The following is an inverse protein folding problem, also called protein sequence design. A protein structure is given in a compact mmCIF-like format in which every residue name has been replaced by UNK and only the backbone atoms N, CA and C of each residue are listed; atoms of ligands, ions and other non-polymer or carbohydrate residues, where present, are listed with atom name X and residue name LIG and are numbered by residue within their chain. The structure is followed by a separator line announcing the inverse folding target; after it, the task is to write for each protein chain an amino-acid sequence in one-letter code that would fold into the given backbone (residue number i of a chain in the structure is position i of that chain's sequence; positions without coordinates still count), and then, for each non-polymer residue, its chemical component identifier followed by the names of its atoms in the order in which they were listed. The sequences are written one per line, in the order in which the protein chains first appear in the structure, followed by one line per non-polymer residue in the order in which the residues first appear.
data_IF_256071214766
#
_entry.id   IF_256071214766
#
_cell.length_a   1.000
_cell.length_b   1.000
_cell.length_c   1.000
_cell.angle_alpha   90.00
_cell.angle_beta   90.00
_cell.angle_gamma   90.00
#
_symmetry.space_group_name_H-M   'P 1'
#
loop_
_entity.id
_entity.type
_entity.pdbx_description
1 polymer ?
#
# COMPACT_ATOMS: atom_id res chain seq x y z
N UNK A 1 -30.86 -1.44 9.37
CA UNK A 1 -30.07 -0.30 8.67
C UNK A 1 -29.22 -1.64 7.28
N UNK A 2 -29.25 -1.58 5.89
CA UNK A 2 -28.43 -2.28 5.27
C UNK A 2 -27.10 -1.64 4.86
N UNK A 3 -26.13 -2.56 5.11
CA UNK A 3 -24.77 -2.72 5.34
C UNK A 3 -25.15 -2.51 3.78
N UNK A 4 -23.94 -1.45 2.92
CA UNK A 4 -23.67 -1.03 1.80
C UNK A 4 -22.27 -1.48 1.63
N UNK A 5 -21.84 -2.68 0.79
CA UNK A 5 -20.01 -3.04 0.48
C UNK A 5 -19.91 -2.55 -0.90
N UNK A 6 -18.50 -1.98 -0.97
CA UNK A 6 -18.42 -1.58 -2.30
C UNK A 6 -16.83 -2.64 -2.62
N UNK A 7 -16.74 -3.32 -3.47
CA UNK A 7 -15.89 -4.26 -3.72
C UNK A 7 -14.82 -3.34 -5.04
N UNK A 8 -13.42 -3.48 -4.18
CA UNK A 8 -12.56 -2.80 -4.88
C UNK A 8 -11.27 -4.26 -5.74
N UNK A 9 -10.63 -3.47 -6.21
CA UNK A 9 -9.06 -4.14 -6.43
C UNK A 9 -8.01 -3.61 -6.67
N UNK A 10 -7.07 -4.06 -7.20
CA UNK A 10 -5.95 -3.70 -7.21
C UNK A 10 -5.60 -3.92 -8.26
N UNK A 11 -3.91 -3.14 -8.80
CA UNK A 11 -2.67 -3.75 -9.55
C UNK A 11 -2.37 -5.22 -9.41
N UNK A 12 -1.95 -5.47 -8.50
CA UNK A 12 -1.63 -7.33 -8.39
C UNK A 12 -2.33 -8.15 -8.59
N UNK A 13 -4.12 -7.88 -8.50
CA UNK A 13 -5.20 -8.93 -9.40
C UNK A 13 -4.50 -8.43 -10.78
N UNK A 14 -3.73 -7.67 -11.59
CA UNK A 14 -3.47 -8.21 -12.94
C UNK A 14 -2.26 -8.56 -13.39
N UNK A 15 -1.47 -9.06 -12.53
CA UNK A 15 -0.11 -9.81 -11.82
C UNK A 15 1.17 -8.02 -11.83
N UNK A 16 0.70 -7.00 -11.92
CA UNK A 16 1.59 -5.66 -11.38
C UNK A 16 1.90 -5.61 -9.75
N UNK A 17 3.42 -5.72 -10.09
CA UNK A 17 3.87 -5.69 -8.72
C UNK A 17 4.93 -4.41 -8.55
N UNK A 18 5.33 -4.01 -9.41
CA UNK A 18 6.24 -3.26 -9.57
C UNK A 18 5.75 -1.33 -10.64
N UNK A 19 6.31 -0.65 -10.38
CA UNK A 19 5.78 0.65 -11.30
C UNK A 19 6.08 0.35 -12.72
N UNK A 20 6.69 -0.32 -13.21
CA UNK A 20 7.31 -1.43 -14.77
C UNK A 20 5.90 -1.79 -14.88
N UNK A 21 5.40 -1.78 -14.09
CA UNK A 21 3.75 -2.93 -14.60
C UNK A 21 4.57 -4.34 -14.86
N UNK A 22 5.53 -5.05 -14.28
CA UNK A 22 6.33 -6.53 -14.14
C UNK A 22 5.70 -7.25 -13.00
N UNK A 23 5.60 -8.56 -12.92
CA UNK A 23 5.55 -9.33 -14.21
C UNK A 23 5.25 -9.36 -15.56
N UNK A 24 4.03 -8.90 -15.45
CA UNK A 24 2.48 -8.84 -16.16
C UNK A 24 2.93 -8.02 -17.48
N UNK A 25 3.46 -6.84 -17.10
CA UNK A 25 3.80 -5.71 -17.78
C UNK A 25 1.93 -5.09 -18.51
N UNK A 26 1.60 -4.96 -17.63
CA UNK A 26 0.13 -4.73 -17.93
C UNK A 26 0.03 -2.98 -18.19
N UNK A 27 -0.26 -2.45 -18.90
CA UNK A 27 -0.08 -0.94 -18.70
C UNK A 27 -1.67 -0.58 -18.04
N UNK A 28 -0.97 0.89 -17.38
CA UNK A 28 -2.18 1.18 -16.78
C UNK A 28 -3.94 1.32 -16.89
N UNK A 29 -3.69 2.02 -18.19
CA UNK A 29 -5.02 2.18 -19.21
C UNK A 29 -5.55 1.33 -19.51
N UNK A 30 -4.90 -0.19 -19.55
CA UNK A 30 -5.79 -1.50 -19.53
C UNK A 30 -6.04 -1.93 -19.14
N UNK A 31 -5.24 -1.68 -17.70
CA UNK A 31 -5.99 -2.06 -15.93
C UNK A 31 -7.23 -1.49 -15.74
N UNK A 32 -7.21 -0.06 -15.90
CA UNK A 32 -8.49 0.55 -15.22
C UNK A 32 -9.65 0.01 -16.26
N UNK A 33 -9.13 0.32 -17.79
CA UNK A 33 -10.21 -0.38 -18.54
C UNK A 33 -11.04 -1.66 -18.34
N UNK A 34 -10.16 -2.72 -17.98
CA UNK A 34 -10.28 -4.31 -17.39
C UNK A 34 -11.37 -4.04 -16.01
N UNK A 35 -10.64 -2.94 -15.02
CA UNK A 35 -11.24 -3.02 -13.95
C UNK A 35 -12.72 -2.49 -14.27
N UNK A 36 -12.92 -1.66 -14.33
CA UNK A 36 -14.14 -1.07 -15.47
C UNK A 36 -15.24 -1.72 -15.76
N UNK A 37 -14.74 -2.69 -16.92
CA UNK A 37 -15.53 -3.59 -17.65
C UNK A 37 -16.00 -4.64 -16.31
N UNK A 38 -15.20 -5.09 -15.57
CA UNK A 38 -15.44 -6.60 -14.40
C UNK A 38 -16.36 -5.88 -13.64
N UNK A 39 -16.93 -4.36 -13.86
CA UNK A 39 -17.74 -3.96 -12.39
C UNK A 39 -17.57 -3.27 -11.66
N UNK A 40 -15.90 -3.63 -11.41
CA UNK A 40 -15.11 -2.76 -10.30
C UNK A 40 -15.87 -1.07 -10.30
N UNK A 41 -16.08 -0.18 -8.95
CA UNK A 41 -16.11 0.80 -8.67
C UNK A 41 -15.16 1.62 -8.07
N UNK A 42 -13.99 0.63 -7.34
CA UNK A 42 -12.49 1.02 -6.54
C UNK A 42 -11.50 0.41 -6.55
N UNK A 43 -10.91 0.99 -6.45
CA UNK A 43 -9.35 0.61 -7.04
C UNK A 43 -8.07 0.77 -5.95
N UNK A 44 -7.35 0.21 -5.61
CA UNK A 44 -6.14 1.05 -4.72
C UNK A 44 -5.08 1.37 -6.11
N UNK A 45 -4.45 2.30 -5.67
CA UNK A 45 -2.72 3.57 -5.89
C UNK A 45 -1.73 1.76 -6.81
N UNK A 46 -1.74 1.00 -6.11
CA UNK A 46 -0.52 -0.37 -6.47
C UNK A 46 0.18 0.63 -6.42
N UNK A 47 1.63 0.40 -6.95
CA UNK A 47 2.84 0.62 -6.78
C UNK A 47 3.22 2.28 -7.35
N UNK A 48 3.77 2.84 -6.55
CA UNK A 48 4.12 4.29 -7.03
C UNK A 48 4.66 4.50 -8.52
N UNK A 49 3.69 5.31 -9.28
CA UNK A 49 4.81 5.57 -10.57
C UNK A 49 4.18 4.38 -12.05
N UNK A 50 3.21 3.28 -11.34
CA UNK A 50 2.23 2.71 -12.18
C UNK A 50 1.05 2.85 -12.72
N UNK A 51 0.19 3.80 -11.91
CA UNK A 51 -0.83 4.90 -11.80
C UNK A 51 -0.13 6.24 -12.34
N UNK A 52 -0.48 7.24 -13.19
CA UNK A 52 -0.38 8.54 -13.29
C UNK A 52 0.13 9.27 -11.74
N UNK A 53 0.94 9.88 -11.77
CA UNK A 53 1.83 10.73 -10.81
C UNK A 53 1.14 11.84 -10.21
N UNK A 54 0.97 12.31 -11.09
CA UNK A 54 -0.36 13.86 -11.63
C UNK A 54 -1.41 13.13 -11.23
N UNK A 55 -1.91 14.20 -9.97
CA UNK A 55 -3.13 13.72 -9.41
C UNK A 55 -4.66 14.36 -10.85
N UNK A 56 -4.15 15.23 -11.17
CA UNK A 56 -5.50 15.87 -11.92
C UNK A 56 -5.50 14.71 -13.10
N UNK A 57 -4.46 14.47 -13.98
CA UNK A 57 -4.43 13.75 -14.54
C UNK A 57 -5.06 12.04 -14.40
N UNK A 58 -4.31 11.82 -13.07
CA UNK A 58 -5.31 10.50 -12.55
C UNK A 58 -6.38 10.29 -12.61
N UNK A 59 -7.33 11.59 -12.32
CA UNK A 59 -8.80 11.49 -11.62
C UNK A 59 -8.98 11.98 -12.57
N UNK A 60 -8.80 12.60 -14.13
CA UNK A 60 -9.53 12.26 -15.79
C UNK A 60 -9.60 10.48 -15.68
N UNK A 61 -8.66 10.13 -15.70
CA UNK A 61 -8.92 8.73 -15.91
C UNK A 61 -9.55 7.91 -15.70
N UNK A 62 -9.78 8.29 -14.06
CA UNK A 62 -10.67 7.40 -13.31
C UNK A 62 -12.06 7.88 -13.37
N UNK A 63 -12.02 9.23 -13.64
CA UNK A 63 -13.93 9.92 -13.83
C UNK A 63 -14.25 9.33 -15.13
N UNK A 64 -12.92 9.34 -16.27
CA UNK A 64 -14.15 8.91 -17.88
C UNK A 64 -14.13 7.03 -17.25
N UNK A 65 -13.88 6.73 -16.19
CA UNK A 65 -14.20 4.97 -16.31
C UNK A 65 -15.27 4.52 -15.20
N UNK A 66 -15.73 5.70 -14.38
CA UNK A 66 -16.73 6.00 -13.37
C UNK A 66 -15.77 4.97 -11.94
N UNK A 67 -14.72 4.98 -12.00
CA UNK A 67 -13.74 4.56 -10.92
C UNK A 67 -13.27 5.90 -9.78
N UNK A 68 -12.68 4.84 -8.42
CA UNK A 68 -12.84 6.14 -7.87
C UNK A 68 -11.20 5.24 -7.03
N UNK A 69 -10.05 6.15 -6.26
CA UNK A 69 -9.46 5.36 -5.32
C UNK A 69 -9.98 4.85 -3.77
N UNK A 70 -9.86 3.63 -2.83
CA UNK A 70 -9.87 3.12 -2.07
C UNK A 70 -8.75 3.02 -1.43
N UNK A 71 -7.37 2.98 -1.88
CA UNK A 71 -6.53 2.97 -0.53
C UNK A 71 -4.79 2.89 -1.71
N UNK A 72 -4.07 2.71 -0.56
CA UNK A 72 -2.56 2.66 -1.25
C UNK A 72 -2.01 1.98 -0.23
N UNK A 73 -0.87 0.98 -1.05
CA UNK A 73 -0.12 0.49 -0.56
C UNK A 73 1.11 0.94 0.34
N UNK A 74 1.80 1.25 1.30
CA UNK A 74 3.62 1.45 1.82
C UNK A 74 4.03 0.14 1.92
N UNK A 75 5.10 -0.31 0.62
CA UNK A 75 5.43 -1.29 0.66
C UNK A 75 6.73 -0.93 0.40
N UNK A 76 7.78 -1.32 1.47
CA UNK A 76 9.20 -0.70 2.00
C UNK A 76 9.89 -2.37 2.71
N UNK A 77 11.06 -2.40 2.50
CA UNK A 77 12.02 -3.21 2.64
C UNK A 77 12.69 -2.65 4.59
N UNK A 78 11.56 -2.64 5.07
CA UNK A 78 12.01 -1.77 6.52
C UNK A 78 13.09 -2.32 7.44
N UNK A 79 13.40 -3.25 7.23
CA UNK A 79 14.56 -3.93 7.55
C UNK A 79 15.66 -3.30 7.11
N UNK A 80 15.87 -2.36 5.90
CA UNK A 80 16.67 -1.60 5.74
C UNK A 80 16.78 -0.39 6.18
N UNK A 81 15.95 -0.20 6.88
CA UNK A 81 15.68 1.13 7.38
C UNK A 81 16.56 1.18 8.65
N UNK A 82 17.26 2.33 8.90
CA UNK A 82 17.05 2.99 10.23
C UNK A 82 16.69 3.28 11.30
N UNK A 83 15.71 4.13 11.09
CA UNK A 83 14.41 4.98 11.34
C UNK A 83 13.92 5.36 10.56
N UNK A 84 12.83 5.66 10.83
CA UNK A 84 11.02 6.09 10.00
C UNK A 84 11.60 7.44 9.09
N UNK A 85 12.86 8.31 9.20
CA UNK A 85 13.14 9.46 8.19
C UNK A 85 13.56 8.54 7.36
N UNK A 86 14.31 7.56 7.20
CA UNK A 86 14.18 6.38 5.78
C UNK A 86 13.58 6.89 5.00
N UNK A 87 12.26 6.29 5.21
CA UNK A 87 10.94 6.46 4.61
C UNK A 87 10.23 6.91 4.70
N UNK A 88 10.17 8.41 5.49
CA UNK A 88 9.50 9.53 5.49
C UNK A 88 8.92 10.16 4.07
N UNK A 89 9.78 9.68 3.39
CA UNK A 89 9.73 11.18 2.08
C UNK A 89 8.41 10.55 1.74
N UNK A 90 8.92 9.31 1.49
CA UNK A 90 7.90 8.21 0.30
C UNK A 90 6.80 8.17 1.23
N UNK A 91 6.48 7.89 2.15
CA UNK A 91 5.22 7.99 3.03
C UNK A 91 4.49 9.11 3.73
N UNK A 92 5.49 10.53 3.26
CA UNK A 92 4.64 12.28 3.03
C UNK A 92 3.96 12.19 1.17
N UNK A 93 4.36 11.61 0.64
CA UNK A 93 3.96 11.40 -0.87
C UNK A 93 3.09 10.80 -1.07
N UNK A 94 2.97 9.45 -0.41
CA UNK A 94 1.73 8.26 -0.76
C UNK A 94 0.37 8.86 0.22
N UNK A 95 0.21 9.80 1.36
CA UNK A 95 -0.52 10.85 2.16
C UNK A 95 -0.94 11.27 1.43
N UNK A 96 -0.25 12.42 0.94
CA UNK A 96 -0.61 13.36 0.28
C UNK A 96 -1.67 12.97 -1.00
N UNK A 97 -0.88 12.10 -1.92
CA UNK A 97 -2.15 11.40 -3.02
C UNK A 97 -3.64 10.55 -2.32
N UNK A 98 -3.08 9.72 -1.17
CA UNK A 98 -4.31 9.01 -1.09
C UNK A 98 -5.28 10.20 -0.54
N UNK A 99 -5.21 11.71 0.03
CA UNK A 99 -5.89 12.49 0.52
C UNK A 99 -6.01 13.57 -0.89
N UNK A 100 -5.51 13.55 -2.00
CA UNK A 100 -6.28 13.91 -3.14
C UNK A 100 -7.10 13.61 -3.23
N UNK A 101 -7.68 11.82 -3.07
CA UNK A 101 -8.86 11.16 -3.22
C UNK A 101 -9.67 11.29 -2.03
N UNK A 102 -9.84 11.83 -1.09
CA UNK A 102 -10.47 11.60 0.13
C UNK A 102 -10.49 10.53 0.67
N UNK A 103 -8.92 9.66 0.84
CA UNK A 103 -8.78 8.54 1.19
C UNK A 103 -7.97 8.88 2.17
N UNK A 104 -8.18 8.19 3.68
CA UNK A 104 -7.57 8.30 5.21
C UNK A 104 -7.52 7.19 5.40
N UNK A 105 -6.83 6.44 4.62
CA UNK A 105 -5.83 5.34 5.73
C UNK A 105 -5.11 4.67 4.20
N UNK A 106 -4.19 3.61 4.45
CA UNK A 106 -3.14 3.18 3.92
C UNK A 106 -2.38 1.53 4.53
N UNK A 107 -2.20 0.63 3.84
CA UNK A 107 -1.77 -0.76 4.22
C UNK A 107 -0.20 0.10 4.14
N UNK A 108 0.04 -1.03 4.86
CA UNK A 108 1.99 -1.21 5.01
C UNK A 108 2.00 -2.44 5.07
N UNK A 109 3.43 -2.95 4.00
CA UNK A 109 3.91 -4.19 4.37
C UNK A 109 5.26 -4.24 4.45
N UNK A 110 5.85 -5.15 4.98
CA UNK A 110 7.28 -5.28 4.53
C UNK A 110 7.47 -6.42 3.36
N UNK A 111 8.45 -5.49 2.70
CA UNK A 111 8.70 -5.99 1.24
C UNK A 111 9.88 -6.98 1.16
N UNK A 112 10.02 -7.20 2.29
CA UNK A 112 11.39 -8.31 2.41
C UNK A 112 10.59 -9.99 2.74
N UNK A 113 10.91 -10.75 1.89
CA UNK A 113 10.62 -12.30 2.07
C UNK A 113 11.97 -12.69 2.60
N UNK A 114 11.61 -13.75 3.22
CA UNK A 114 12.93 -14.49 4.43
C UNK A 114 12.30 -16.18 4.10
N UNK A 115 13.86 -16.70 3.92
CA UNK A 115 13.08 -18.54 3.77
C UNK A 115 13.02 -18.93 5.31
N UNK A 116 12.43 -19.89 5.39
CA UNK A 116 12.20 -20.43 6.54
C UNK A 116 13.18 -20.58 8.11
N UNK A 117 12.56 -20.06 8.83
CA UNK A 117 13.82 -19.90 9.84
C UNK A 117 14.68 -18.71 9.90
N UNK A 118 14.74 -17.96 8.99
CA UNK A 118 15.57 -16.93 8.92
C UNK A 118 15.46 -15.86 9.94
N UNK A 119 13.76 -15.02 9.78
CA UNK A 119 13.37 -14.71 10.19
C UNK A 119 13.94 -14.74 12.10
N UNK A 120 13.68 -15.40 12.60
CA UNK A 120 13.65 -16.08 13.82
C UNK A 120 15.09 -15.39 14.61
N UNK A 121 16.33 -14.94 13.60
CA UNK A 121 17.59 -15.15 13.98
C UNK A 121 17.63 -13.27 14.14
N UNK A 122 16.53 -12.40 13.61
CA UNK A 122 16.21 -11.07 13.69
C UNK A 122 15.88 -10.20 14.81
N UNK A 123 15.67 -10.75 16.01
CA UNK A 123 15.39 -9.84 16.98
C UNK A 123 15.30 -9.02 17.22
N UNK A 124 16.96 -8.48 17.36
CA UNK A 124 16.97 -5.97 17.20
C UNK A 124 16.33 -5.64 15.91
N UNK A 125 16.24 -6.59 14.54
CA UNK A 125 16.15 -5.63 13.19
C UNK A 125 14.78 -5.61 13.30
N UNK A 126 13.60 -7.26 14.42
CA UNK A 126 12.17 -6.91 14.11
C UNK A 126 11.69 -6.41 15.36
N UNK A 127 12.32 -5.47 16.35
CA UNK A 127 12.03 -4.73 17.20
C UNK A 127 12.44 -3.11 16.80
N UNK A 128 13.82 -3.09 15.79
CA UNK A 128 13.40 -1.65 15.31
C UNK A 128 12.57 -1.52 14.51
N UNK A 129 12.32 -2.33 13.37
CA UNK A 129 10.82 -2.58 12.35
C UNK A 129 9.59 -1.89 12.81
N UNK A 130 9.80 -2.72 14.35
CA UNK A 130 8.05 -2.70 14.88
C UNK A 130 8.20 -1.08 15.34
N UNK A 131 9.47 -0.35 15.81
CA UNK A 131 9.37 0.73 16.31
C UNK A 131 8.91 1.81 15.28
N UNK A 132 9.34 1.70 14.13
CA UNK A 132 9.44 2.47 12.40
C UNK A 132 8.04 2.16 12.02
N UNK A 133 7.30 0.88 12.09
CA UNK A 133 5.80 1.32 11.81
C UNK A 133 4.84 2.04 13.25
N UNK A 134 5.30 1.91 14.19
CA UNK A 134 4.76 2.32 15.20
C UNK A 134 4.61 4.33 15.07
N UNK A 135 5.94 4.34 14.88
CA UNK A 135 6.31 5.80 14.78
C UNK A 135 5.51 6.86 13.47
N UNK A 136 5.53 5.68 12.02
CA UNK A 136 4.93 5.89 10.64
C UNK A 136 3.26 6.29 11.17
N UNK A 137 2.54 5.21 12.22
CA UNK A 137 1.48 5.16 11.96
C UNK A 137 0.82 6.20 12.91
N UNK A 138 1.76 6.60 14.14
CA UNK A 138 1.32 7.99 14.76
C UNK A 138 1.43 8.94 13.80
N UNK A 139 2.78 9.02 13.42
CA UNK A 139 2.79 9.93 12.56
C UNK A 139 1.84 10.66 11.13
N UNK A 140 1.20 9.56 10.79
CA UNK A 140 0.60 9.60 9.70
C UNK A 140 -0.78 9.93 9.83
N UNK A 141 -1.32 9.54 11.17
CA UNK A 141 -2.38 9.90 12.29
C UNK A 141 -2.33 11.63 12.73
N UNK A 142 -1.00 11.73 13.23
CA UNK A 142 -1.22 12.81 13.66
C UNK A 142 -0.95 14.64 12.22
N UNK A 143 -0.51 14.11 11.50
CA UNK A 143 0.27 14.86 10.39
C UNK A 143 -1.04 14.96 9.65
N UNK A 144 -1.64 13.79 8.94
CA UNK A 144 -2.51 13.64 7.29
C UNK A 144 -3.50 13.49 8.38
N UNK A 145 -4.08 12.73 9.26
CA UNK A 145 -5.28 12.24 9.99
C UNK A 145 -5.65 10.80 8.87
N UNK A 146 -4.42 10.31 8.45
CA UNK A 146 -4.96 9.13 7.60
C UNK A 146 -4.37 7.69 8.77
N UNK A 147 -5.05 6.54 8.84
CA UNK A 147 -4.45 5.31 9.37
C UNK A 147 -4.14 4.86 8.37
N UNK A 148 -2.93 4.16 9.59
CA UNK A 148 -1.89 2.90 8.64
C UNK A 148 -2.71 1.34 9.42
N UNK A 149 -2.72 0.76 8.53
CA UNK A 149 -3.00 -0.54 8.20
C UNK A 149 -1.88 -1.29 8.36
N UNK A 150 -1.58 -2.15 9.06
CA UNK A 150 -0.79 -3.60 8.88
C UNK A 150 -1.44 -4.51 7.80
N UNK A 151 -0.63 -4.92 6.91
CA UNK A 151 -0.93 -6.02 6.31
C UNK A 151 -0.17 -7.13 6.04
N UNK A 152 -0.35 -8.36 6.73
CA UNK A 152 0.77 -9.24 7.14
C UNK A 152 1.09 -10.23 5.67
N UNK A 153 1.92 -9.97 5.58
CA UNK A 153 1.94 -10.87 4.02
C UNK A 153 3.02 -12.32 4.72
N UNK A 154 3.10 -13.53 3.39
CA UNK A 154 3.58 -14.60 3.73
C UNK A 154 5.20 -14.18 3.17
N UNK A 155 5.93 -14.88 4.32
CA UNK A 155 7.28 -15.18 4.20
C UNK A 155 8.13 -13.39 5.37
N UNK A 156 7.39 -12.90 5.30
CA UNK A 156 7.39 -11.78 5.56
C UNK A 156 7.73 -11.23 7.36
N UNK A 157 8.21 -10.35 7.77
CA UNK A 157 8.39 -9.74 9.08
C UNK A 157 7.11 -10.26 9.94
N UNK A 158 5.90 -9.94 9.60
CA UNK A 158 4.63 -10.01 9.82
C UNK A 158 4.01 -11.08 8.98
N UNK A 159 4.05 -11.96 9.45
CA UNK A 159 3.03 -13.17 8.80
C UNK A 159 1.97 -13.82 9.43
N UNK A 160 2.07 -14.10 10.60
CA UNK A 160 0.70 -14.87 11.68
C UNK A 160 0.09 -13.62 12.70
N UNK A 161 -0.90 -14.03 13.04
CA UNK A 161 -1.84 -13.63 14.35
C UNK A 161 -0.38 -12.92 15.43
N UNK A 162 -0.32 -13.75 16.09
CA UNK A 162 0.97 -13.99 16.92
C UNK A 162 2.20 -12.85 16.75
N UNK A 163 2.77 -12.70 16.24
CA UNK A 163 3.73 -11.39 14.81
C UNK A 163 3.02 -10.19 14.99
N UNK A 164 1.40 -10.02 14.48
CA UNK A 164 0.27 -9.02 14.50
C UNK A 164 0.23 -8.33 16.35
N UNK A 165 0.20 -9.19 17.12
CA UNK A 165 0.29 -9.02 18.66
C UNK A 165 1.17 -8.28 19.10
N UNK A 166 2.52 -8.66 18.41
CA UNK A 166 3.88 -8.06 19.21
C UNK A 166 4.21 -6.70 18.65
N UNK A 167 3.48 -6.32 17.17
CA UNK A 167 3.22 -4.95 16.70
C UNK A 167 2.53 -3.94 17.76
#
# INVERSE_FOLDING_TARGET
MSIQVTIGTAPCSWGVWWPDGTPSRTPYNVFLDQAAQAGYKTLELGPVGYLPTDVEQLRDELDSRGLSICGGTACYEFLKASSFADVRKDVDDLCKRLLAFDVHYMMSMDGTAFAPGEKDKLTEAKKRTFGIFAEMGRYCRETYGVEVLMHPERRSLIETPEELEEL
#
